data_IF_658986413516
#
_entry.id   IF_658986413516
#
_cell.length_a   1.000
_cell.length_b   1.000
_cell.length_c   1.000
_cell.angle_alpha   90.00
_cell.angle_beta   90.00
_cell.angle_gamma   90.00
#
_symmetry.space_group_name_H-M   'P 1'
#
loop_
_entity.id
_entity.type
_entity.pdbx_description
1 polymer ?
#
# COMPACT_ATOMS: atom_id res chain seq x y z
N UNK A 1 -20.35 -12.83 -21.63
CA UNK A 1 -20.49 -11.26 -20.58
C UNK A 1 -19.74 -11.73 -19.60
N UNK A 2 -18.67 -10.38 -19.50
CA UNK A 2 -17.77 -10.23 -18.65
C UNK A 2 -18.61 -9.33 -17.57
N UNK A 3 -19.01 -9.87 -16.31
CA UNK A 3 -19.53 -9.01 -15.32
C UNK A 3 -18.51 -8.22 -14.72
N UNK A 4 -19.04 -6.75 -14.76
CA UNK A 4 -18.54 -5.74 -14.41
C UNK A 4 -18.01 -5.77 -12.55
N UNK A 5 -16.71 -6.84 -12.78
CA UNK A 5 -16.27 -6.71 -11.01
C UNK A 5 -16.46 -5.56 -10.35
N UNK A 6 -17.50 -5.54 -9.39
CA UNK A 6 -17.49 -4.48 -8.36
C UNK A 6 -16.58 -3.85 -7.96
N UNK A 7 -15.20 -4.96 -7.41
CA UNK A 7 -13.99 -4.39 -6.29
C UNK A 7 -13.04 -3.29 -7.16
N UNK A 8 -12.93 -2.71 -8.29
CA UNK A 8 -11.70 -1.99 -8.48
C UNK A 8 -12.55 -0.71 -7.74
N UNK A 9 -13.66 -0.16 -7.84
CA UNK A 9 -14.41 1.17 -7.32
C UNK A 9 -14.04 0.89 -5.77
N UNK A 10 -14.34 -0.42 -5.33
CA UNK A 10 -13.95 -0.72 -4.12
C UNK A 10 -12.51 -0.69 -3.29
N UNK A 11 -11.59 -1.12 -4.34
CA UNK A 11 -10.12 -0.65 -4.43
C UNK A 11 -9.52 0.75 -4.05
N UNK A 12 -10.39 1.70 -5.13
CA UNK A 12 -10.10 3.30 -5.30
C UNK A 12 -10.36 3.78 -3.76
N UNK A 13 -11.45 3.87 -3.30
CA UNK A 13 -12.37 4.23 -2.48
C UNK A 13 -11.54 3.62 -1.07
N UNK A 14 -10.89 2.32 -0.57
CA UNK A 14 -9.97 1.92 0.48
C UNK A 14 -8.51 3.10 0.39
N UNK A 15 -7.99 2.66 -0.87
CA UNK A 15 -6.86 3.35 -1.07
C UNK A 15 -6.55 5.44 -1.04
N UNK A 16 -8.05 5.55 -1.14
CA UNK A 16 -8.46 7.03 -0.93
C UNK A 16 -8.48 7.24 0.51
N UNK A 17 -8.87 6.19 1.14
CA UNK A 17 -9.14 6.14 2.56
C UNK A 17 -7.88 5.89 3.73
N UNK A 18 -6.66 5.29 2.46
CA UNK A 18 -5.34 5.63 3.21
C UNK A 18 -4.72 6.66 2.93
N UNK A 19 -5.05 7.56 2.02
CA UNK A 19 -4.36 8.82 1.82
C UNK A 19 -3.57 9.24 2.80
N UNK A 20 -2.23 9.75 2.84
CA UNK A 20 -1.68 10.57 3.86
C UNK A 20 -1.53 10.24 4.86
N UNK A 21 -1.54 8.68 5.34
CA UNK A 21 -1.80 7.55 6.00
C UNK A 21 -0.72 6.41 6.09
N UNK A 22 -0.05 5.97 7.38
CA UNK A 22 1.09 5.04 6.67
C UNK A 22 0.58 3.94 6.47
N UNK A 23 1.17 2.92 5.90
CA UNK A 23 0.53 1.99 5.30
C UNK A 23 1.71 0.85 5.22
N UNK A 24 1.39 -0.25 5.34
CA UNK A 24 2.21 -1.57 4.89
C UNK A 24 1.78 -1.99 3.69
N UNK A 25 3.22 -2.27 3.38
CA UNK A 25 2.79 -2.69 1.70
C UNK A 25 3.64 -3.99 1.31
N UNK A 26 2.67 -4.95 0.95
CA UNK A 26 3.49 -6.03 0.17
C UNK A 26 3.59 -6.52 -1.29
N UNK A 27 4.60 -6.06 -1.67
CA UNK A 27 4.92 -6.12 -3.63
C UNK A 27 5.09 -7.94 -3.69
N UNK A 28 4.22 -8.36 -4.71
CA UNK A 28 4.87 -9.72 -5.07
C UNK A 28 5.84 -9.70 -6.02
N UNK A 29 7.22 -9.91 -6.59
CA UNK A 29 7.88 -9.33 -7.71
C UNK A 29 8.08 -10.48 -8.39
N UNK A 30 7.31 -12.06 -7.90
CA UNK A 30 7.66 -13.08 -8.77
C UNK A 30 7.47 -14.22 -8.18
N UNK A 31 7.61 -15.82 -8.69
CA UNK A 31 7.04 -17.14 -8.25
C UNK A 31 7.54 -17.32 -6.80
N UNK A 32 8.81 -16.46 -5.98
CA UNK A 32 9.17 -16.56 -4.74
C UNK A 32 9.53 -15.40 -3.89
N UNK A 33 9.05 -14.11 -4.82
CA UNK A 33 9.98 -12.67 -4.49
C UNK A 33 8.88 -11.95 -3.53
N UNK A 34 8.57 -11.89 -2.28
CA UNK A 34 7.57 -11.23 -1.82
C UNK A 34 8.42 -9.91 -1.07
N UNK A 35 8.21 -8.93 -1.24
CA UNK A 35 8.71 -7.28 -0.53
C UNK A 35 8.11 -7.04 0.39
N UNK A 36 8.09 -6.41 1.51
CA UNK A 36 7.05 -5.91 2.35
C UNK A 36 7.91 -4.54 2.69
N UNK A 37 7.13 -3.62 2.87
CA UNK A 37 7.69 -1.91 3.69
C UNK A 37 6.99 -1.40 3.97
N UNK A 38 7.34 -0.75 4.96
CA UNK A 38 6.10 0.66 5.61
C UNK A 38 6.75 2.36 4.56
N UNK A 39 5.15 2.67 4.54
CA UNK A 39 5.40 3.54 3.14
C UNK A 39 4.34 4.77 4.04
N UNK A 40 4.36 6.02 3.41
CA UNK A 40 3.32 6.76 3.53
C UNK A 40 2.94 6.88 2.45
N UNK A 41 1.28 6.78 2.19
CA UNK A 41 0.25 7.14 0.53
C UNK A 41 0.44 8.56 0.58
N UNK A 42 1.25 9.05 -0.59
CA UNK A 42 1.56 10.55 -0.23
C UNK A 42 0.67 10.99 -1.74
N UNK A 43 0.27 10.34 -2.52
CA UNK A 43 -0.66 10.61 -4.09
C UNK A 43 -1.70 9.81 -4.07
N UNK A 44 -3.00 10.08 -4.29
CA UNK A 44 -4.31 9.03 -4.87
C UNK A 44 -4.61 9.63 -6.29
N UNK A 45 -4.32 9.39 -7.53
CA UNK A 45 -4.49 9.49 -8.68
C UNK A 45 -6.19 8.76 -9.16
N UNK A 46 -6.76 9.09 -10.72
CA UNK A 46 -7.45 8.32 -11.02
C UNK A 46 -7.07 6.94 -11.51
N UNK A 47 -5.61 6.57 -11.97
CA UNK A 47 -5.51 5.44 -12.76
C UNK A 47 -4.17 4.80 -11.74
N UNK A 48 -3.42 5.86 -10.69
CA UNK A 48 -2.69 5.24 -10.24
C UNK A 48 -2.40 6.03 -9.16
N UNK A 49 -1.23 5.49 -7.51
CA UNK A 49 -1.38 5.86 -6.79
C UNK A 49 0.20 5.82 -5.98
N UNK A 50 0.97 6.73 -5.19
CA UNK A 50 2.38 6.57 -4.79
C UNK A 50 2.25 6.54 -3.65
N UNK A 51 3.28 5.63 -3.43
CA UNK A 51 3.44 5.44 -1.78
C UNK A 51 5.05 6.15 -1.67
N UNK A 52 5.52 6.49 -0.74
CA UNK A 52 6.78 7.07 -0.12
C UNK A 52 7.34 6.64 0.96
N UNK A 53 8.11 5.19 0.72
CA UNK A 53 8.78 4.29 1.31
C UNK A 53 9.40 5.02 2.59
N UNK A 54 9.44 4.66 3.68
CA UNK A 54 10.21 4.97 5.13
C UNK A 54 11.42 4.36 5.14
N UNK A 55 12.07 3.36 4.45
CA UNK A 55 12.70 2.50 4.44
C UNK A 55 14.20 3.38 3.43
N UNK A 56 15.27 3.69 4.08
CA UNK A 56 16.44 4.38 3.71
C UNK A 56 17.10 3.84 2.53
N UNK A 57 16.68 2.33 2.15
CA UNK A 57 16.99 1.53 0.97
C UNK A 57 16.02 1.80 -0.15
N UNK A 58 15.05 2.39 -0.11
CA UNK A 58 13.86 3.20 -1.00
C UNK A 58 14.77 4.46 -1.43
N UNK A 59 15.72 5.09 -2.18
CA UNK A 59 15.52 6.10 -3.26
C UNK A 59 14.61 6.55 -4.14
N UNK A 60 13.14 7.02 -3.42
CA UNK A 60 12.17 7.87 -4.28
C UNK A 60 10.58 7.23 -3.89
N UNK A 61 9.70 8.12 -4.47
CA UNK A 61 8.41 7.74 -4.29
C UNK A 61 8.00 6.08 -5.39
N UNK A 62 7.65 5.28 -4.73
CA UNK A 62 7.20 4.40 -5.92
C UNK A 62 5.86 4.21 -6.07
N UNK A 63 5.07 3.95 -7.28
CA UNK A 63 3.94 4.49 -8.43
C UNK A 63 3.59 3.11 -8.82
N UNK A 64 2.40 2.37 -8.28
CA UNK A 64 1.27 1.59 -8.48
C UNK A 64 -0.04 1.42 -8.64
N UNK A 65 -0.80 0.83 -9.64
CA UNK A 65 -1.76 0.50 -9.90
C UNK A 65 -3.14 -0.06 -9.33
N UNK A 66 -4.29 0.74 -9.47
CA UNK A 66 -5.05 -0.13 -8.69
C UNK A 66 -5.75 -1.63 -9.28
N UNK A 67 -4.72 -1.93 -10.55
CA UNK A 67 -4.87 -3.15 -11.37
C UNK A 67 -3.98 -4.05 -10.62
N UNK A 68 -2.74 -3.67 -9.82
CA UNK A 68 -2.09 -4.58 -9.46
C UNK A 68 -2.64 -5.19 -8.11
N UNK A 69 -2.91 -3.72 -7.26
CA UNK A 69 -3.73 -4.30 -6.15
C UNK A 69 -5.17 -5.63 -6.18
N UNK A 70 -5.45 -5.45 -7.54
CA UNK A 70 -6.87 -5.86 -7.79
C UNK A 70 -6.46 -6.98 -7.87
N UNK A 71 -5.43 -7.63 -8.56
CA UNK A 71 -4.70 -8.69 -9.26
C UNK A 71 -4.15 -9.39 -7.91
N UNK A 72 -3.81 -8.66 -6.39
CA UNK A 72 -2.85 -9.82 -5.77
C UNK A 72 -1.39 -9.47 -5.81
N UNK A 73 -1.16 -9.03 -6.63
CA UNK A 73 0.05 -8.59 -7.17
C UNK A 73 0.68 -7.60 -5.66
N UNK A 74 -0.03 -6.62 -5.15
CA UNK A 74 0.09 -5.75 -4.09
C UNK A 74 -0.89 -6.14 -3.23
N UNK A 75 -0.51 -6.28 -1.81
CA UNK A 75 -1.14 -5.56 -0.92
C UNK A 75 -0.96 -4.57 -0.40
N UNK A 76 -2.28 -3.89 0.31
CA UNK A 76 -2.04 -2.51 0.85
C UNK A 76 -2.72 -2.51 1.99
N UNK A 77 -1.85 -2.21 3.69
CA UNK A 77 -3.17 -2.13 4.45
C UNK A 77 -2.50 -0.86 5.48
N UNK A 78 -3.58 -0.36 5.95
CA UNK A 78 -2.86 0.53 6.99
C UNK A 78 -1.48 -0.30 7.85
N UNK A 79 -1.03 0.65 7.95
CA UNK A 79 0.13 0.57 9.07
C UNK A 79 -0.68 0.63 10.62
N UNK A 80 -0.61 -0.14 11.38
CA UNK A 80 -0.96 0.36 12.89
C UNK A 80 -0.52 1.32 13.28
N UNK A 81 -0.90 2.14 14.27
CA UNK A 81 -0.35 3.23 14.26
C UNK A 81 0.24 2.33 15.51
N UNK A 82 2.02 3.00 15.49
CA UNK A 82 2.69 2.29 16.42
C UNK A 82 2.47 2.23 18.14
N UNK A 83 1.65 1.35 18.61
CA UNK A 83 1.35 1.60 19.98
C UNK A 83 3.00 1.89 20.57
N UNK A 84 2.72 3.31 21.31
CA UNK A 84 4.15 3.74 21.77
C UNK A 84 4.64 3.01 22.38
N UNK A 85 5.98 2.88 22.46
CA UNK A 85 6.80 1.47 23.10
C UNK A 85 6.00 2.14 24.75
N UNK A 86 5.74 0.91 25.49
CA UNK A 86 5.11 1.30 26.39
C UNK A 86 6.46 1.81 27.36
N UNK A 87 6.57 2.51 28.01
CA UNK A 87 7.64 3.00 28.88
C UNK A 87 7.74 2.35 30.19
N UNK A 88 8.13 1.29 29.69
CA UNK A 88 7.97 0.31 31.51
C UNK A 88 8.84 -1.23 30.73
N UNK A 89 10.26 -1.05 30.24
CA UNK A 89 11.16 -1.99 30.80
C UNK A 89 12.80 -1.09 31.19
N UNK A 90 12.69 -0.67 32.22
CA UNK A 90 13.66 -0.42 33.50
C UNK A 90 13.89 -1.46 34.08
#
# INVERSE_FOLDING_TARGET
MIKPNNDIARVKRRIRDYQSKQVDVTVRLGRNKIQRFCGTLTGVYPALFTVRPDDENFLGKTAYSYAEVLCGSIDVRLAAPALAPDPAKR
#
